data_IF_860718590395
#
_entry.id   IF_860718590395
#
_cell.length_a   1.000
_cell.length_b   1.000
_cell.length_c   1.000
_cell.angle_alpha   90.00
_cell.angle_beta   90.00
_cell.angle_gamma   90.00
#
_symmetry.space_group_name_H-M   'P 1'
#
loop_
_entity.id
_entity.type
_entity.pdbx_description
1 polymer ?
#
# COMPACT_ATOMS: atom_id res chain seq x y z
N UNK A 1 27.34 7.84 -16.49
CA UNK A 1 26.51 7.59 -15.93
C UNK A 1 25.06 7.17 -16.96
N UNK A 2 24.56 6.24 -17.21
CA UNK A 2 23.61 5.75 -18.35
C UNK A 2 22.53 6.46 -17.42
N UNK A 3 21.47 7.51 -17.97
CA UNK A 3 20.52 8.28 -17.30
C UNK A 3 18.98 7.09 -17.14
N UNK A 4 19.45 6.19 -16.37
CA UNK A 4 18.19 5.62 -15.79
C UNK A 4 17.10 6.13 -15.73
N UNK A 5 15.94 5.97 -16.17
CA UNK A 5 14.28 7.14 -15.94
C UNK A 5 14.20 6.42 -14.95
N UNK A 6 13.84 7.51 -13.87
CA UNK A 6 14.04 7.46 -12.19
C UNK A 6 12.68 8.44 -12.31
N UNK A 7 11.64 8.02 -11.38
CA UNK A 7 10.49 8.44 -11.10
C UNK A 7 9.81 8.13 -10.44
N UNK A 8 9.17 8.57 -8.88
CA UNK A 8 8.76 8.35 -8.35
C UNK A 8 7.04 9.40 -8.34
N UNK A 9 6.12 8.37 -8.70
CA UNK A 9 4.75 8.52 -8.92
C UNK A 9 3.96 8.62 -7.69
N UNK A 10 3.16 9.89 -7.75
CA UNK A 10 2.32 10.63 -7.01
C UNK A 10 0.61 10.18 -7.28
N UNK A 11 0.36 9.08 -6.63
CA UNK A 11 -0.85 8.64 -7.03
C UNK A 11 -1.71 9.10 -6.35
N UNK A 12 -2.89 9.71 -7.20
CA UNK A 12 -4.15 10.35 -6.72
C UNK A 12 -4.92 10.68 -7.78
N UNK A 13 -6.59 10.82 -7.54
CA UNK A 13 -7.55 10.73 -7.68
C UNK A 13 -8.11 12.02 -7.97
N UNK A 14 -7.48 13.29 -7.30
CA UNK A 14 -8.08 14.30 -7.23
C UNK A 14 -6.72 15.22 -7.46
N UNK A 15 -7.12 17.04 -7.66
CA UNK A 15 -6.10 17.36 -8.20
C UNK A 15 -5.66 18.23 -6.94
N UNK A 16 -4.41 18.12 -6.84
CA UNK A 16 -3.44 19.25 -5.77
C UNK A 16 -2.56 20.19 -6.51
N UNK A 17 -2.35 21.43 -5.35
CA UNK A 17 -2.12 22.46 -6.11
C UNK A 17 -0.26 22.57 -5.45
N UNK A 18 0.30 21.98 -4.78
CA UNK A 18 1.48 21.89 -4.27
C UNK A 18 2.58 21.29 -5.43
N UNK A 19 3.27 21.92 -5.53
CA UNK A 19 4.99 21.68 -6.86
C UNK A 19 4.99 20.55 -5.55
N UNK A 20 6.15 19.37 -6.59
CA UNK A 20 6.55 18.32 -6.42
C UNK A 20 8.18 18.63 -7.10
N UNK A 21 9.53 18.06 -6.53
CA UNK A 21 10.52 17.70 -6.74
C UNK A 21 10.23 17.20 -8.07
N UNK A 22 11.49 17.54 -8.63
CA UNK A 22 11.58 17.30 -10.28
C UNK A 22 11.20 15.79 -11.10
N UNK A 23 11.74 14.68 -9.83
CA UNK A 23 12.27 13.39 -9.90
C UNK A 23 10.30 12.66 -9.28
N UNK A 24 9.40 13.83 -9.00
CA UNK A 24 8.04 12.99 -8.53
C UNK A 24 7.24 13.57 -9.93
N UNK A 25 6.41 12.62 -10.35
CA UNK A 25 5.57 12.80 -11.40
C UNK A 25 3.88 12.96 -10.94
N UNK A 26 3.14 13.28 -11.05
CA UNK A 26 1.84 13.19 -10.89
C UNK A 26 0.94 12.12 -11.48
N UNK A 27 0.56 11.27 -11.02
CA UNK A 27 -0.15 10.47 -11.54
C UNK A 27 -1.58 10.13 -11.15
N UNK A 28 -2.42 10.70 -12.29
CA UNK A 28 -4.22 10.25 -11.62
C UNK A 28 -4.60 9.39 -12.68
N UNK A 29 -5.45 8.86 -11.07
CA UNK A 29 -5.97 7.22 -10.91
C UNK A 29 -7.08 7.26 -11.27
N UNK A 30 -7.63 6.56 -12.39
CA UNK A 30 -9.56 6.23 -12.66
C UNK A 30 -9.51 7.62 -13.28
N UNK A 31 -8.81 8.19 -14.16
CA UNK A 31 -8.76 8.80 -15.22
C UNK A 31 -9.79 8.70 -16.41
N UNK A 32 -10.12 7.07 -16.28
CA UNK A 32 -11.13 6.60 -17.85
C UNK A 32 -12.27 7.38 -17.69
N UNK A 33 -12.39 7.96 -16.44
CA UNK A 33 -14.10 8.31 -16.08
C UNK A 33 -14.20 10.13 -15.99
N UNK A 34 -13.01 11.07 -16.49
CA UNK A 34 -12.97 12.31 -16.30
C UNK A 34 -13.12 12.26 -18.05
N UNK A 35 -14.17 13.95 -17.53
CA UNK A 35 -14.36 14.51 -19.12
C UNK A 35 -12.95 14.97 -19.69
N UNK A 36 -12.44 14.88 -21.33
CA UNK A 36 -11.53 15.44 -21.90
C UNK A 36 -11.06 16.98 -20.83
N UNK A 37 -11.99 17.53 -21.18
CA UNK A 37 -11.78 19.17 -20.74
C UNK A 37 -11.47 19.01 -18.98
N UNK A 38 -11.27 18.35 -18.34
CA UNK A 38 -11.29 18.18 -17.28
C UNK A 38 -9.86 17.94 -17.32
N UNK A 39 -9.09 16.57 -17.93
CA UNK A 39 -7.87 15.75 -18.39
C UNK A 39 -7.31 17.47 -18.91
N UNK A 40 -7.86 17.87 -19.67
CA UNK A 40 -7.05 19.23 -20.14
C UNK A 40 -6.80 20.10 -19.46
N UNK A 41 -7.95 20.44 -18.35
CA UNK A 41 -6.84 21.44 -17.11
C UNK A 41 -6.47 20.56 -16.30
N UNK A 42 -6.00 19.64 -15.97
CA UNK A 42 -4.73 18.75 -15.61
C UNK A 42 -3.31 18.97 -15.72
N UNK A 43 -3.07 19.88 -16.33
CA UNK A 43 -1.52 20.29 -17.00
C UNK A 43 -0.51 19.41 -15.57
N UNK A 44 0.39 18.86 -16.33
CA UNK A 44 1.73 17.64 -15.33
C UNK A 44 1.04 16.67 -15.36
N UNK A 45 -0.22 16.41 -15.10
CA UNK A 45 -0.67 15.10 -14.45
C UNK A 45 -0.12 13.68 -15.86
N UNK A 46 -0.05 12.94 -15.82
CA UNK A 46 -0.08 11.44 -16.22
C UNK A 46 -1.46 11.00 -15.62
N UNK A 47 -1.44 10.12 -17.13
CA UNK A 47 -3.13 9.51 -16.75
C UNK A 47 -3.25 8.20 -16.92
N UNK A 48 -3.48 6.90 -15.56
CA UNK A 48 -3.85 5.99 -15.73
C UNK A 48 -4.38 5.25 -16.91
N UNK A 49 -5.22 6.21 -17.67
CA UNK A 49 -5.81 5.37 -19.07
C UNK A 49 -5.54 5.26 -20.23
N UNK A 50 -4.19 5.60 -20.28
CA UNK A 50 -3.43 5.98 -21.63
C UNK A 50 -2.60 4.04 -21.74
N UNK A 51 -2.33 3.89 -23.09
CA UNK A 51 -1.57 2.44 -23.01
C UNK A 51 -2.62 0.91 -22.85
N UNK A 52 -1.57 0.11 -22.30
CA UNK A 52 -2.45 -1.04 -21.58
C UNK A 52 -2.68 -0.80 -20.16
N UNK A 53 -4.11 -0.68 -19.82
CA UNK A 53 -4.65 -0.32 -18.70
C UNK A 53 -5.49 -1.20 -17.63
N UNK A 54 -5.88 -0.66 -16.43
CA UNK A 54 -7.26 -1.05 -15.98
C UNK A 54 -7.91 0.08 -15.13
N UNK A 55 -7.89 1.51 -15.90
CA UNK A 55 -8.17 2.64 -14.94
C UNK A 55 -9.69 2.64 -14.37
N UNK A 56 -10.83 1.97 -15.39
CA UNK A 56 -12.08 1.73 -15.00
C UNK A 56 -12.50 1.07 -13.92
N UNK A 57 -11.33 0.27 -13.15
CA UNK A 57 -11.64 -0.27 -12.02
C UNK A 57 -11.25 0.03 -11.15
N UNK A 58 -10.78 1.52 -11.05
CA UNK A 58 -10.53 2.34 -9.72
C UNK A 58 -10.88 2.43 -8.54
N UNK A 59 -12.46 2.09 -8.75
CA UNK A 59 -13.59 2.35 -7.47
C UNK A 59 -13.60 0.86 -6.48
N UNK A 60 -12.48 0.19 -7.14
CA UNK A 60 -11.99 -1.09 -6.15
C UNK A 60 -10.76 -1.41 -6.23
N UNK A 61 -9.89 -1.16 -7.17
CA UNK A 61 -8.63 -0.82 -7.26
C UNK A 61 -7.82 -0.13 -7.22
N UNK A 62 -8.57 0.53 -6.64
CA UNK A 62 -7.63 1.90 -6.24
C UNK A 62 -6.75 2.60 -6.62
N UNK A 63 -5.76 2.77 -6.07
CA UNK A 63 -4.34 3.49 -6.51
C UNK A 63 -3.48 1.80 -6.89
N UNK A 64 -4.43 1.01 -7.38
CA UNK A 64 -3.33 -0.30 -8.09
C UNK A 64 -3.38 -0.33 -9.49
N UNK A 65 -4.77 0.41 -9.71
CA UNK A 65 -4.40 0.99 -11.14
C UNK A 65 -3.66 1.57 -11.68
N UNK A 66 -2.84 2.44 -10.77
CA UNK A 66 -1.40 3.26 -11.25
C UNK A 66 -0.35 2.36 -10.95
N UNK A 67 -0.39 1.43 -10.00
CA UNK A 67 0.62 0.49 -10.10
C UNK A 67 0.60 -0.46 -11.22
N UNK A 68 -0.59 -0.98 -11.61
CA UNK A 68 -0.62 -1.63 -13.13
C UNK A 68 -0.64 -0.79 -14.63
N UNK A 69 -1.06 0.33 -14.33
CA UNK A 69 -0.48 1.25 -15.73
C UNK A 69 1.44 1.15 -15.38
N UNK A 70 1.93 1.46 -14.27
CA UNK A 70 3.19 1.41 -14.27
C UNK A 70 4.21 0.57 -14.74
N UNK A 71 3.18 -0.88 -14.57
CA UNK A 71 3.95 -2.17 -14.40
C UNK A 71 3.91 -2.61 -16.19
N UNK A 72 2.97 -2.04 -17.03
CA UNK A 72 2.96 -2.20 -18.32
C UNK A 72 3.65 -0.79 -19.19
N UNK A 73 3.70 0.46 -18.49
CA UNK A 73 3.90 1.20 -19.60
C UNK A 73 5.40 2.20 -19.08
N UNK A 74 5.34 1.49 -18.23
CA UNK A 74 7.23 1.98 -18.33
C UNK A 74 8.73 0.91 -18.51
N UNK A 75 9.72 1.95 -18.72
CA UNK A 75 10.49 0.99 -19.57
C UNK A 75 11.26 0.01 -18.77
N UNK A 76 11.92 -1.39 -19.58
CA UNK A 76 12.69 -2.34 -18.43
C UNK A 76 13.49 -1.74 -17.38
N UNK A 77 14.73 -0.52 -17.89
CA UNK A 77 15.83 -0.45 -17.36
C UNK A 77 15.42 0.54 -15.92
N UNK A 78 14.33 1.25 -15.72
CA UNK A 78 13.70 2.26 -15.01
C UNK A 78 13.98 1.66 -13.67
N UNK A 79 14.05 2.52 -12.51
CA UNK A 79 13.74 2.80 -11.06
C UNK A 79 12.39 3.36 -11.00
N UNK A 80 10.99 2.52 -10.59
CA UNK A 80 10.10 3.22 -10.50
C UNK A 80 9.72 3.25 -9.30
N UNK A 81 8.80 4.19 -8.98
CA UNK A 81 8.68 4.47 -7.38
C UNK A 81 6.74 4.92 -7.55
N UNK A 82 6.36 4.54 -6.33
CA UNK A 82 5.11 4.89 -6.22
C UNK A 82 5.11 5.26 -4.37
N UNK A 83 4.16 6.42 -4.46
CA UNK A 83 3.62 7.24 -3.57
C UNK A 83 1.98 7.87 -3.44
N UNK A 84 1.72 8.19 -2.28
CA UNK A 84 0.53 8.89 -2.66
C UNK A 84 0.48 10.27 -2.27
N UNK A 85 -0.68 11.63 -3.09
CA UNK A 85 -0.69 12.48 -2.66
C UNK A 85 -0.90 12.99 -1.42
N UNK A 86 -1.20 12.22 -1.29
CA UNK A 86 -0.81 12.78 1.12
C UNK A 86 -0.09 11.80 1.99
N UNK A 87 1.01 10.72 1.56
CA UNK A 87 1.84 10.30 2.10
C UNK A 87 3.31 9.77 1.20
N UNK A 88 4.03 10.47 1.63
CA UNK A 88 5.36 11.06 0.55
C UNK A 88 6.76 9.89 1.93
N UNK A 89 7.48 9.43 0.40
CA UNK A 89 8.47 9.01 1.56
C UNK A 89 9.15 10.38 1.80
N UNK A 90 9.63 9.72 3.02
CA UNK A 90 11.01 11.23 3.94
C UNK A 90 10.03 11.65 4.84
N UNK A 91 10.67 12.53 5.91
CA UNK A 91 10.62 13.50 6.34
C UNK A 91 10.08 15.08 6.37
N UNK A 92 9.47 15.87 7.15
CA UNK A 92 9.55 17.61 6.40
C UNK A 92 10.38 18.08 5.89
N UNK A 93 10.10 18.76 5.15
CA UNK A 93 11.13 19.81 4.19
C UNK A 93 12.54 18.87 3.67
N UNK A 94 12.17 17.23 3.70
CA UNK A 94 12.69 16.21 2.83
C UNK A 94 12.66 15.21 2.68
N UNK A 95 11.84 15.37 1.40
CA UNK A 95 11.55 14.36 0.47
C UNK A 95 12.75 13.13 0.04
N UNK A 96 11.94 12.01 -0.45
CA UNK A 96 13.35 10.77 -0.94
C UNK A 96 13.80 11.52 -2.20
N UNK A 97 15.18 11.28 -2.12
CA UNK A 97 16.12 12.11 -3.68
C UNK A 97 16.12 11.01 -4.10
N UNK A 98 16.33 11.09 -5.65
CA UNK A 98 17.02 9.74 -6.49
C UNK A 98 18.23 9.12 -6.07
N UNK A 99 19.31 10.46 -5.25
CA UNK A 99 20.53 9.48 -4.70
C UNK A 99 20.18 8.74 -3.36
N UNK A 100 19.27 9.31 -2.62
CA UNK A 100 19.12 8.63 -1.58
C UNK A 100 18.41 7.27 -1.48
N UNK A 101 17.46 7.16 -2.37
CA UNK A 101 17.09 5.98 -3.33
C UNK A 101 17.87 5.14 -4.17
N UNK A 102 18.67 5.26 -4.68
CA UNK A 102 19.63 4.68 -5.48
C UNK A 102 20.90 4.15 -4.00
N UNK A 103 21.64 4.66 -2.89
CA UNK A 103 21.90 4.22 -2.16
C UNK A 103 21.35 3.10 -0.97
N UNK A 104 20.32 3.37 -1.02
CA UNK A 104 19.10 2.37 -0.02
C UNK A 104 19.26 0.97 -1.20
N UNK A 105 18.90 1.18 -2.66
CA UNK A 105 18.55 0.31 -3.62
C UNK A 105 19.96 -0.34 -3.97
N UNK A 106 21.17 0.01 -3.09
CA UNK A 106 22.57 -0.56 -3.35
C UNK A 106 22.24 -1.93 -2.64
N UNK A 107 21.69 -1.74 -1.47
CA UNK A 107 21.72 -2.53 -0.25
C UNK A 107 20.37 -3.59 -0.06
N UNK A 108 19.24 -3.02 -0.61
CA UNK A 108 18.15 -3.25 -0.75
C UNK A 108 17.53 -3.72 -2.24
N UNK A 109 16.33 -5.02 -1.82
CA UNK A 109 15.65 -4.85 -3.61
C UNK A 109 14.43 -4.18 -3.36
N UNK A 110 13.89 -3.55 -2.26
CA UNK A 110 12.81 -2.47 -2.47
C UNK A 110 12.78 -1.21 -1.41
N UNK A 111 12.50 -0.38 -1.51
CA UNK A 111 12.12 0.57 -0.61
C UNK A 111 10.80 0.84 -0.28
N UNK A 112 10.48 0.44 0.78
CA UNK A 112 9.03 0.72 1.16
C UNK A 112 8.66 1.49 2.41
N UNK A 113 7.37 1.98 2.73
CA UNK A 113 7.16 2.51 3.53
C UNK A 113 7.57 1.75 4.95
N UNK A 114 8.13 2.69 6.21
CA UNK A 114 8.17 1.95 7.35
C UNK A 114 6.78 1.39 7.83
N UNK A 115 7.02 0.41 8.13
CA UNK A 115 5.78 -1.24 8.88
C UNK A 115 5.35 -0.11 9.94
N UNK A 116 4.13 -0.63 9.71
CA UNK A 116 3.05 -0.47 10.71
C UNK A 116 2.92 -1.40 11.96
N UNK A 117 2.72 -0.82 12.99
CA UNK A 117 2.47 -2.39 14.00
C UNK A 117 1.09 -2.33 14.07
N UNK A 118 0.44 -3.54 14.49
CA UNK A 118 -1.17 -3.60 14.69
C UNK A 118 -1.23 -4.37 15.88
N UNK A 119 -2.37 -3.99 16.18
CA UNK A 119 -3.20 -4.73 17.28
C UNK A 119 -3.30 -6.48 17.26
N UNK A 120 -3.14 -7.31 17.91
CA UNK A 120 -3.30 -8.69 17.66
C UNK A 120 -1.85 -8.58 16.71
N UNK A 121 -2.68 -9.30 15.30
CA UNK A 121 -1.89 -10.08 14.11
C UNK A 121 -2.73 -9.45 12.64
N UNK A 122 -1.94 -9.47 11.78
CA UNK A 122 -2.00 -8.63 10.63
C UNK A 122 -3.78 -9.58 10.13
N UNK A 123 -4.07 -10.69 10.37
CA UNK A 123 -5.24 -11.22 9.80
C UNK A 123 -6.93 -10.82 11.11
N UNK A 124 -6.37 -10.44 12.15
CA UNK A 124 -7.04 -10.10 13.42
C UNK A 124 -7.30 -8.44 12.90
N UNK A 125 -6.41 -7.60 12.34
CA UNK A 125 -6.71 -6.34 12.03
C UNK A 125 -7.43 -6.42 10.67
N UNK A 126 -7.04 -7.39 9.80
CA UNK A 126 -7.91 -7.26 8.63
C UNK A 126 -9.42 -7.48 8.71
N UNK A 127 -9.85 -8.73 9.61
CA UNK A 127 -10.97 -9.04 9.79
C UNK A 127 -11.67 -8.05 10.92
N UNK A 128 -10.83 -7.45 11.65
CA UNK A 128 -11.52 -6.39 12.20
C UNK A 128 -12.42 -4.97 11.13
N UNK A 129 -11.74 -4.76 10.17
CA UNK A 129 -12.01 -3.56 9.23
C UNK A 129 -13.09 -4.10 8.39
N UNK A 130 -12.90 -5.30 7.44
CA UNK A 130 -13.08 -5.86 6.26
C UNK A 130 -13.83 -7.11 6.39
N UNK A 131 -14.64 -7.57 5.51
CA UNK A 131 -15.18 -9.04 5.30
C UNK A 131 -14.29 -9.94 5.25
N UNK A 132 -14.15 -10.82 6.38
CA UNK A 132 -13.51 -12.06 6.91
C UNK A 132 -12.90 -13.26 5.73
N UNK A 133 -14.49 -13.01 4.83
CA UNK A 133 -14.93 -14.32 3.50
C UNK A 133 -13.67 -13.70 2.50
N UNK A 134 -13.69 -11.95 2.12
CA UNK A 134 -12.51 -11.81 1.47
C UNK A 134 -11.08 -12.28 1.37
N UNK A 135 -10.81 -12.80 2.98
CA UNK A 135 -9.28 -13.19 3.04
C UNK A 135 -9.03 -14.75 2.98
N UNK A 136 -10.30 -14.85 3.40
CA UNK A 136 -10.71 -16.70 3.10
C UNK A 136 -10.12 -16.69 1.52
N UNK A 137 -11.13 -16.53 0.86
CA UNK A 137 -11.24 -16.30 -0.65
C UNK A 137 -9.37 -16.30 -1.19
N UNK A 138 -8.83 -15.22 -0.59
CA UNK A 138 -7.40 -14.71 -1.01
C UNK A 138 -6.95 -16.23 -0.44
N UNK A 139 -6.76 -16.28 0.59
CA UNK A 139 -6.16 -17.72 1.03
C UNK A 139 -6.33 -18.98 0.62
N UNK A 140 -7.56 -19.57 0.56
CA UNK A 140 -7.93 -20.23 -0.85
C UNK A 140 -7.17 -20.36 -2.38
N UNK A 141 -7.58 -18.91 -2.92
CA UNK A 141 -6.69 -18.61 -3.83
C UNK A 141 -5.27 -18.96 -4.57
N UNK A 142 -4.02 -18.72 -3.24
CA UNK A 142 -3.04 -18.65 -2.87
C UNK A 142 -2.54 -20.20 -2.78
N UNK A 143 -3.89 -20.90 -2.01
CA UNK A 143 -3.23 -22.37 -1.78
C UNK A 143 -3.72 -22.89 -3.00
N UNK A 144 -4.26 -22.58 -4.52
CA UNK A 144 -4.71 -23.32 -5.77
C UNK A 144 -3.34 -23.11 -6.43
N UNK A 145 -3.29 -21.39 -6.79
CA UNK A 145 -2.48 -20.99 -7.62
C UNK A 145 -0.95 -20.99 -6.87
N UNK A 146 -0.74 -21.04 -6.13
CA UNK A 146 0.87 -20.74 -5.28
C UNK A 146 1.30 -21.45 -4.00
N UNK A 147 0.97 -22.65 -4.30
CA UNK A 147 1.08 -23.36 -3.06
C UNK A 147 2.06 -23.10 -1.95
N UNK A 148 3.41 -22.61 -2.94
CA UNK A 148 4.83 -22.14 -2.44
C UNK A 148 4.60 -21.50 -1.60
N UNK A 149 3.43 -20.37 -1.55
CA UNK A 149 3.57 -19.48 -0.94
C UNK A 149 2.63 -19.28 0.34
N UNK A 150 2.18 -20.06 0.22
CA UNK A 150 0.68 -20.78 1.50
C UNK A 150 1.51 -20.17 2.64
N UNK A 151 2.27 -20.87 2.94
CA UNK A 151 3.40 -20.98 4.72
C UNK A 151 3.67 -19.45 4.73
N UNK A 152 4.25 -18.82 3.66
CA UNK A 152 4.57 -17.41 3.91
C UNK A 152 3.24 -16.77 3.69
N UNK A 153 1.80 -16.60 3.64
CA UNK A 153 0.66 -16.25 3.44
C UNK A 153 0.42 -16.01 5.20
N UNK A 154 0.49 -17.71 5.43
CA UNK A 154 0.20 -17.66 7.08
C UNK A 154 1.10 -16.93 8.06
N UNK A 155 2.44 -17.25 7.48
CA UNK A 155 3.27 -16.01 8.44
C UNK A 155 3.13 -14.71 8.22
N UNK A 156 2.46 -14.09 7.52
CA UNK A 156 2.28 -13.03 7.30
C UNK A 156 0.76 -12.37 8.01
N UNK A 157 0.07 -13.16 7.90
CA UNK A 157 -1.22 -13.16 8.58
C UNK A 157 -0.75 -13.16 10.11
N UNK A 158 0.02 -14.00 10.84
CA UNK A 158 0.62 -13.95 11.99
C UNK A 158 1.39 -12.95 12.28
N UNK A 159 1.72 -11.79 11.78
CA UNK A 159 2.68 -10.66 11.77
C UNK A 159 1.48 -10.02 12.96
N UNK A 160 2.28 -8.90 13.72
CA UNK A 160 1.86 -7.98 14.15
C UNK A 160 2.49 -6.54 13.65
N UNK A 161 2.78 -6.64 12.69
CA UNK A 161 3.32 -5.28 11.57
C UNK A 161 2.52 -5.84 9.89
N UNK A 162 2.77 -4.70 9.38
CA UNK A 162 2.30 -4.47 7.97
C UNK A 162 3.24 -3.35 7.14
N UNK A 163 3.29 -3.49 5.72
CA UNK A 163 3.45 -2.35 5.21
C UNK A 163 2.43 -1.73 4.35
N UNK A 164 1.81 -0.77 4.52
CA UNK A 164 0.76 -0.60 4.08
C UNK A 164 0.71 0.86 3.25
N UNK A 165 -0.22 0.91 2.15
CA UNK A 165 -0.14 2.16 1.47
C UNK A 165 0.25 1.86 0.18
N UNK A 166 0.97 -0.18 -0.08
CA UNK A 166 1.02 0.04 -1.53
C UNK A 166 2.39 0.80 -1.97
N UNK A 167 3.03 1.58 -0.88
CA UNK A 167 4.45 2.69 -1.45
C UNK A 167 5.87 1.74 -1.49
N UNK A 168 6.28 1.92 -2.72
CA UNK A 168 7.65 1.09 -2.85
C UNK A 168 8.44 1.97 -3.84
N UNK A 169 10.00 1.74 -4.08
CA UNK A 169 10.76 2.11 -4.76
C UNK A 169 11.92 0.87 -5.25
N UNK A 170 11.53 0.60 -6.40
CA UNK A 170 12.43 -0.61 -6.89
C UNK A 170 12.83 -0.88 -8.62
N UNK A 171 14.16 -1.42 -9.00
CA UNK A 171 14.00 -1.74 -10.38
C UNK A 171 13.09 -2.05 -10.55
N UNK A 172 12.87 -1.56 -12.35
CA UNK A 172 11.64 -2.15 -12.79
C UNK A 172 11.34 -3.71 -12.83
N UNK A 173 12.33 -4.38 -12.84
CA UNK A 173 12.59 -5.98 -12.79
C UNK A 173 12.02 -6.61 -11.52
N UNK A 174 12.27 -5.71 -10.42
CA UNK A 174 11.40 -6.62 -9.10
C UNK A 174 10.13 -5.70 -9.13
N UNK A 175 9.37 -4.83 -9.66
CA UNK A 175 8.47 -4.03 -9.56
C UNK A 175 7.67 -5.10 -10.62
N UNK A 176 8.01 -5.50 -11.74
CA UNK A 176 7.37 -6.47 -12.72
C UNK A 176 6.90 -7.58 -11.70
N UNK A 177 8.38 -8.35 -11.82
CA UNK A 177 7.99 -9.23 -10.99
C UNK A 177 6.73 -9.80 -9.95
N UNK A 178 6.90 -8.55 -9.33
CA UNK A 178 5.65 -8.58 -8.26
C UNK A 178 3.99 -8.26 -8.38
N UNK A 179 4.21 -7.30 -9.94
CA UNK A 179 3.04 -7.31 -10.38
C UNK A 179 2.26 -8.07 -10.83
N UNK A 180 3.27 -8.93 -11.42
CA UNK A 180 2.85 -10.62 -12.38
C UNK A 180 1.99 -11.40 -11.27
N UNK A 181 2.67 -11.73 -10.18
CA UNK A 181 2.25 -12.05 -8.50
C UNK A 181 0.77 -11.56 -8.17
N UNK A 182 0.83 -10.39 -8.28
CA UNK A 182 -0.08 -9.80 -7.60
C UNK A 182 -1.08 -9.78 -8.28
N UNK A 183 -1.07 -9.10 -9.81
CA UNK A 183 -2.41 -9.31 -10.36
C UNK A 183 -2.84 -10.23 -10.90
N UNK A 184 -2.13 -11.37 -10.80
CA UNK A 184 -2.47 -12.76 -11.16
C UNK A 184 -3.66 -13.46 -10.06
N UNK A 185 -3.17 -13.16 -8.65
CA UNK A 185 -3.97 -13.48 -7.56
C UNK A 185 -5.45 -12.25 -7.82
N UNK A 186 -5.42 -11.23 -7.42
CA UNK A 186 -6.20 -10.52 -7.50
C UNK A 186 -7.38 -10.67 -8.69
N UNK A 187 -7.08 -10.54 -9.62
CA UNK A 187 -7.74 -11.16 -11.16
C UNK A 187 -9.03 -12.13 -11.11
N UNK A 188 -8.36 -13.39 -10.10
CA UNK A 188 -8.67 -14.11 -9.43
C UNK A 188 -9.50 -14.01 -8.19
N UNK A 189 -9.71 -12.97 -7.54
CA UNK A 189 -10.61 -12.72 -6.42
C UNK A 189 -11.66 -11.87 -7.04
N UNK A 190 -11.09 -11.35 -8.22
CA UNK A 190 -12.28 -10.22 -8.78
C UNK A 190 -13.29 -11.20 -9.51
N UNK A 191 -12.76 -12.33 -10.06
CA UNK A 191 -13.77 -13.08 -10.95
C UNK A 191 -14.48 -14.01 -9.11
N UNK A 192 -14.41 -14.03 -8.32
CA UNK A 192 -15.16 -14.31 -7.35
C UNK A 192 -16.09 -13.93 -6.27
N UNK A 193 -15.33 -12.32 -6.15
CA UNK A 193 -15.94 -11.85 -5.23
C UNK A 193 -17.29 -11.59 -5.16
N UNK A 194 -18.14 -11.09 -4.34
CA UNK A 194 -19.54 -11.10 -4.44
C UNK A 194 -19.54 -9.47 -4.09
N UNK A 195 -19.59 -8.28 -4.20
CA UNK A 195 -19.22 -6.59 -4.53
C UNK A 195 -20.82 -6.28 -3.71
N UNK A 196 -21.70 -7.30 -4.40
CA UNK A 196 -22.89 -6.26 -4.51
C UNK A 196 -23.09 -5.78 -3.12
N UNK A 197 -23.23 -6.24 -1.86
CA UNK A 197 -23.99 -5.75 -0.62
C UNK A 197 -22.24 -4.39 -0.35
N UNK A 198 -21.68 -4.50 -0.94
CA UNK A 198 -20.56 -3.67 -0.31
C UNK A 198 -20.67 -2.05 -0.23
N UNK A 199 -20.39 -1.36 0.77
CA UNK A 199 -20.42 -0.05 0.94
C UNK A 199 -19.12 0.58 -0.14
N UNK A 200 -18.96 1.77 -0.64
CA UNK A 200 -18.10 2.20 -1.50
C UNK A 200 -16.82 1.70 -0.66
N UNK A 201 -16.47 2.09 0.44
CA UNK A 201 -15.51 2.07 1.58
C UNK A 201 -14.85 0.67 0.96
N UNK A 202 -15.69 -0.55 1.37
CA UNK A 202 -15.85 -1.77 1.27
C UNK A 202 -15.46 -2.41 0.00
N UNK A 203 -16.12 -1.59 -0.71
CA UNK A 203 -16.11 -2.36 -2.23
C UNK A 203 -14.06 -2.17 -2.77
N UNK A 204 -13.30 -1.72 -2.09
CA UNK A 204 -11.99 -0.79 -2.00
C UNK A 204 -11.39 -2.07 -1.54
N UNK A 205 -11.94 -3.58 -1.81
CA UNK A 205 -11.12 -4.55 -0.86
C UNK A 205 -10.12 -4.84 -1.57
N UNK A 206 -9.62 -4.71 -3.09
CA UNK A 206 -8.58 -5.26 -3.54
C UNK A 206 -7.17 -4.29 -3.37
N UNK A 207 -7.78 -3.57 -2.87
CA UNK A 207 -6.59 -2.11 -2.33
C UNK A 207 -5.83 -2.88 -1.32
N UNK A 208 -7.17 -3.20 -0.14
CA UNK A 208 -6.78 -3.96 1.05
C UNK A 208 -5.97 -5.14 1.36
N UNK A 209 -6.48 -6.20 0.39
CA UNK A 209 -5.80 -7.54 0.07
C UNK A 209 -4.39 -7.07 -0.54
N UNK A 210 -4.15 -6.24 -1.29
CA UNK A 210 -3.17 -5.85 -1.73
C UNK A 210 -1.41 -5.23 -0.67
N UNK A 211 -2.18 -4.87 0.44
CA UNK A 211 -1.39 -4.64 1.09
C UNK A 211 -0.84 -5.70 2.36
N UNK A 212 -1.76 -6.68 2.41
CA UNK A 212 -1.28 -7.70 2.71
C UNK A 212 -0.30 -8.57 1.95
N UNK A 213 -0.68 -8.97 0.40
CA UNK A 213 -0.12 -9.45 -0.06
C UNK A 213 1.74 -8.93 -0.68
N UNK A 214 1.69 -7.43 -0.43
CA UNK A 214 2.76 -7.25 -0.36
C UNK A 214 4.02 -7.43 0.98
N UNK A 215 3.19 -8.44 2.38
CA UNK A 215 3.90 -8.53 2.75
C UNK A 215 4.10 -9.99 2.80
N UNK A 216 3.52 -10.49 2.17
CA UNK A 216 3.80 -12.22 1.75
C UNK A 216 4.74 -12.31 0.68
N UNK A 217 4.71 -11.45 -0.45
CA UNK A 217 5.40 -11.30 -1.48
C UNK A 217 7.09 -10.97 -0.90
N UNK A 218 7.40 -9.89 0.10
CA UNK A 218 8.37 -10.10 0.55
C UNK A 218 8.82 -10.98 1.41
N UNK A 219 7.73 -11.38 2.44
CA UNK A 219 8.80 -13.28 3.19
C UNK A 219 8.57 -13.92 2.16
N UNK A 220 7.88 -14.38 1.09
CA UNK A 220 8.28 -15.58 0.25
C UNK A 220 9.14 -15.04 -0.38
N UNK A 221 9.94 -13.97 -0.98
CA UNK A 221 11.22 -14.11 -1.45
C UNK A 221 12.12 -13.72 -0.84
N UNK A 222 12.10 -13.45 0.48
CA UNK A 222 13.42 -13.34 1.84
C UNK A 222 13.51 -11.77 0.97
N UNK A 223 12.93 -11.26 0.59
CA UNK A 223 12.88 -9.44 0.17
C UNK A 223 14.13 -8.58 0.85
N UNK A 224 15.16 -7.89 0.69
CA UNK A 224 15.37 -6.96 1.44
C UNK A 224 15.47 -6.04 1.14
N UNK A 225 14.81 -5.40 2.30
CA UNK A 225 13.66 -3.73 2.63
C UNK A 225 14.31 -3.09 3.18
N UNK A 226 14.23 -1.77 2.43
CA UNK A 226 14.85 -0.54 3.13
C UNK A 226 13.36 0.43 3.41
N UNK A 227 13.07 0.27 4.60
CA UNK A 227 11.70 0.97 5.46
C UNK A 227 12.19 2.67 5.47
N UNK A 228 11.36 3.57 5.01
CA UNK A 228 11.59 5.26 5.07
C UNK A 228 10.70 5.29 5.69
N UNK A 229 10.47 6.56 6.51
CA UNK A 229 9.41 7.33 7.19
C UNK A 229 8.65 7.80 6.25
N UNK A 230 7.33 7.86 6.71
CA UNK A 230 5.98 8.32 5.65
C UNK A 230 6.11 9.90 6.54
N UNK A 231 5.59 10.75 5.52
CA UNK A 231 5.33 12.05 5.67
C UNK A 231 4.17 12.12 5.37
N UNK A 232 3.32 12.00 6.40
CA UNK A 232 2.05 12.92 5.69
C UNK A 232 1.33 14.21 5.79
N UNK A 233 0.53 14.77 4.75
CA UNK A 233 0.27 15.92 4.62
C UNK A 233 -1.12 15.86 4.90
N UNK A 234 -1.37 16.87 5.88
CA UNK A 234 -3.07 16.91 5.82
C UNK A 234 -3.69 18.18 4.70
N UNK A 235 -3.70 17.36 3.76
CA UNK A 235 -4.19 17.66 2.77
C UNK A 235 -5.99 17.59 2.54
N UNK A 236 -6.70 17.13 3.65
CA UNK A 236 -8.03 17.03 3.96
C UNK A 236 -7.75 16.96 4.95
N UNK A 237 -9.36 18.07 5.77
CA UNK A 237 -10.03 17.94 7.22
C UNK A 237 -10.59 16.55 7.42
N UNK A 238 -11.02 16.19 6.48
CA UNK A 238 -11.75 14.46 6.44
C UNK A 238 -10.61 13.45 6.74
N UNK A 239 -9.53 13.36 6.55
CA UNK A 239 -8.67 12.29 6.82
C UNK A 239 -8.22 12.88 8.36
N UNK A 240 -8.04 14.15 8.57
CA UNK A 240 -8.52 14.28 10.15
C UNK A 240 -9.33 13.98 11.00
N UNK A 241 -10.69 14.14 10.32
CA UNK A 241 -11.75 13.15 11.31
C UNK A 241 -11.79 11.57 11.06
N UNK A 242 -10.68 11.03 10.32
CA UNK A 242 -10.51 9.73 10.20
C UNK A 242 -9.73 8.99 11.26
N UNK A 243 -8.55 10.01 11.24
CA UNK A 243 -7.35 9.73 12.05
C UNK A 243 -7.41 10.06 13.35
N UNK A 244 -8.30 11.06 13.70
CA UNK A 244 -9.00 11.41 15.62
C UNK A 244 -9.86 10.26 15.88
N UNK A 245 -10.57 9.88 14.78
CA UNK A 245 -11.53 8.33 15.42
C UNK A 245 -10.25 7.55 15.42
N UNK A 246 -9.34 7.47 15.02
CA UNK A 246 -8.64 5.94 15.34
C UNK A 246 -7.98 6.28 16.77
N UNK A 247 -7.45 7.53 16.94
CA UNK A 247 -6.91 7.82 17.86
C UNK A 247 -7.97 7.81 19.11
N UNK A 248 -9.35 8.20 19.00
CA UNK A 248 -10.59 8.63 19.85
C UNK A 248 -10.64 6.69 20.34
N UNK A 249 -10.88 5.86 19.26
CA UNK A 249 -10.87 4.62 19.02
C UNK A 249 -9.87 3.63 20.32
N UNK A 250 -8.60 4.10 19.90
CA UNK A 250 -7.77 3.65 20.49
C UNK A 250 -7.53 3.92 21.68
N UNK A 251 -7.93 5.24 22.22
CA UNK A 251 -7.63 6.26 23.86
C UNK A 251 -9.01 5.14 25.08
N UNK A 252 -10.03 5.21 23.29
CA UNK A 252 -11.56 4.51 24.72
C UNK A 252 -11.06 3.02 24.50
N UNK A 253 -10.70 2.30 24.14
CA UNK A 253 -10.00 1.35 24.14
C UNK A 253 -9.47 0.72 25.33
N UNK A 254 -8.24 1.61 25.21
CA UNK A 254 -7.24 1.82 26.62
C UNK A 254 -7.77 2.34 27.90
N UNK A 255 -8.97 2.68 27.82
CA UNK A 255 -9.73 3.20 28.74
C UNK A 255 -10.52 2.15 29.33
N UNK A 256 -10.86 1.25 28.45
CA UNK A 256 -11.79 0.09 29.21
C UNK A 256 -10.88 -1.37 29.23
N UNK A 257 -9.66 -1.55 28.77
CA UNK A 257 -9.09 -2.23 29.54
C UNK A 257 -8.17 -2.27 30.63
N UNK A 258 -7.72 -1.06 31.12
CA UNK A 258 -6.89 -1.12 32.19
C UNK A 258 -8.04 -0.68 33.23
N UNK A 259 -9.63 -1.16 33.13
CA UNK A 259 -9.93 -1.56 34.52
C UNK A 259 -10.00 -3.31 35.34
N UNK A 260 -8.24 -3.82 35.12
CA UNK A 260 -8.49 -5.02 35.71
C UNK A 260 -7.25 -5.90 35.62
N UNK A 261 -6.16 -5.31 36.42
CA UNK A 261 -4.93 -6.28 36.83
C UNK A 261 -4.73 -5.54 38.27
N UNK A 262 -5.66 -5.69 38.87
CA UNK A 262 -4.24 -5.45 40.60
C UNK A 262 -2.90 -6.39 40.74
N UNK A 263 -2.36 -5.64 40.74
CA UNK A 263 -0.91 -6.26 40.93
C UNK A 263 -0.24 -6.86 42.14
N UNK A 264 -0.42 -8.58 42.07
CA UNK A 264 -0.10 -9.15 43.40
C UNK A 264 1.68 -9.36 43.56
N UNK A 265 2.08 -8.36 44.62
CA UNK A 265 3.34 -8.50 44.62
C UNK A 265 3.96 -9.66 45.20
N UNK A 266 4.67 -11.05 44.83
CA UNK A 266 5.05 -11.75 45.66
C UNK A 266 6.66 -11.36 45.85
N UNK A 267 6.41 -11.19 47.09
CA UNK A 267 7.51 -11.36 48.26
C UNK A 267 8.47 -12.57 48.51
N UNK A 268 9.54 -12.90 48.10
CA UNK A 268 10.30 -14.05 48.46
C UNK A 268 11.45 -13.25 49.31
N UNK A 269 11.46 -14.13 50.60
CA UNK A 269 12.73 -13.91 51.26
C UNK A 269 12.40 -14.72 52.70
N UNK A 270 13.15 -15.40 52.89
CA UNK A 270 13.14 -16.34 53.87
C UNK A 270 14.68 -15.70 54.47
N UNK A 271 14.51 -16.18 55.77
CA UNK A 271 15.29 -16.89 56.83
C UNK A 271 14.33 -17.73 57.95
#
# INVERSE_FOLDING_TARGET
MDSKTFHIYVITHKPFPFPLPPHYQKLYVGAARLAPEEKASLKGYVFDDSGVNISEKNSSYCELTGLYWLWKNQPDDAIVGITHYRRFFGKPGKYLSIEGASRLLQKADMVVARRQWVEGNVKVHFETFHCKEDLRLLRSIIQKKYPECLDSFDCAMSKCFLFSYNMMVCRKEVFDAYCVWLFDILEECEGQADLSAYDDYQKRIFGFLAERLLLVYLLHHQMKVAEVPVLETELDKSAKWASDKWKMITVAKNFFTNRGVGTMRYRRKGR
#
